data_IF_274466425044
#
_entry.id   IF_274466425044
#
_cell.length_a   1.000
_cell.length_b   1.000
_cell.length_c   1.000
_cell.angle_alpha   90.00
_cell.angle_beta   90.00
_cell.angle_gamma   90.00
#
_symmetry.space_group_name_H-M   'P 1'
#
loop_
_entity.id
_entity.type
_entity.pdbx_description
1 polymer ?
#
# COMPACT_ATOMS: atom_id res chain seq x y z
N UNK A 1 35.99 -35.08 30.04
CA UNK A 1 34.74 -34.00 29.59
C UNK A 1 35.03 -32.55 30.70
N UNK A 2 35.87 -31.22 30.16
CA UNK A 2 35.67 -30.49 31.93
C UNK A 2 34.07 -29.94 31.59
N UNK A 3 33.75 -30.14 32.57
CA UNK A 3 32.80 -29.48 32.76
C UNK A 3 32.81 -27.94 33.33
N UNK A 4 33.19 -26.74 32.38
CA UNK A 4 32.93 -25.64 32.55
C UNK A 4 31.85 -25.11 33.26
N UNK A 5 32.12 -24.51 34.63
CA UNK A 5 31.12 -24.85 35.79
C UNK A 5 31.06 -22.83 34.89
N UNK A 6 29.81 -22.65 34.31
CA UNK A 6 28.82 -21.25 33.58
C UNK A 6 28.74 -20.88 35.21
N UNK A 7 29.33 -19.38 34.92
CA UNK A 7 29.28 -18.03 35.81
C UNK A 7 27.88 -17.68 36.45
N UNK A 8 27.31 -18.30 37.67
CA UNK A 8 26.26 -18.09 37.88
C UNK A 8 25.23 -16.72 38.00
N UNK A 9 24.89 -16.20 36.66
CA UNK A 9 24.41 -14.74 36.44
C UNK A 9 24.76 -14.39 34.62
N UNK A 10 24.02 -13.14 34.22
CA UNK A 10 24.09 -12.21 32.92
C UNK A 10 25.24 -12.02 33.02
N UNK A 11 25.91 -12.13 32.57
CA UNK A 11 27.39 -11.30 32.00
C UNK A 11 26.85 -10.05 31.50
N UNK A 12 25.88 -9.58 30.78
CA UNK A 12 25.63 -8.66 30.38
C UNK A 12 25.55 -7.44 31.14
N UNK A 13 24.79 -7.46 32.56
CA UNK A 13 23.80 -6.84 33.27
C UNK A 13 24.98 -6.76 34.49
N UNK A 14 26.12 -7.40 34.24
CA UNK A 14 26.63 -7.42 35.14
C UNK A 14 27.40 -5.84 35.20
N UNK A 15 27.74 -5.30 33.92
CA UNK A 15 28.09 -3.57 34.65
C UNK A 15 27.47 -3.06 34.39
N UNK A 16 25.82 -3.09 34.51
CA UNK A 16 25.25 -1.96 34.59
C UNK A 16 24.32 -1.90 35.63
N UNK A 17 24.43 -0.63 36.29
CA UNK A 17 24.34 -0.54 37.63
C UNK A 17 22.89 -0.01 37.93
N UNK A 18 22.31 -0.89 39.14
CA UNK A 18 21.10 -0.82 39.51
C UNK A 18 19.81 -2.17 39.03
N UNK A 19 20.53 -3.06 37.74
CA UNK A 19 20.30 -4.42 37.29
C UNK A 19 20.93 -5.29 38.53
N UNK A 20 19.86 -6.23 38.33
CA UNK A 20 20.06 -7.70 39.60
C UNK A 20 20.64 -8.92 38.06
N UNK A 21 21.73 -9.06 38.33
CA UNK A 21 22.55 -9.60 36.63
C UNK A 21 22.33 -10.87 37.30
N UNK A 22 22.32 -11.34 38.99
CA UNK A 22 22.32 -12.69 39.25
C UNK A 22 20.80 -13.41 39.16
N UNK A 23 19.90 -12.53 38.87
CA UNK A 23 18.65 -13.53 38.62
C UNK A 23 18.12 -13.84 37.40
N UNK A 24 18.99 -14.09 36.37
CA UNK A 24 18.87 -14.31 34.88
C UNK A 24 20.33 -14.71 34.56
N UNK A 25 20.07 -15.62 33.51
CA UNK A 25 21.12 -15.62 32.52
C UNK A 25 21.08 -15.06 31.40
N UNK A 26 21.95 -14.99 30.71
CA UNK A 26 22.49 -13.84 29.34
C UNK A 26 21.46 -14.30 28.29
N UNK A 27 21.65 -16.06 27.81
CA UNK A 27 20.91 -17.07 27.25
C UNK A 27 20.84 -18.31 27.95
N UNK A 28 19.42 -18.88 27.36
CA UNK A 28 18.72 -20.01 27.83
C UNK A 28 19.75 -21.28 27.12
N UNK A 29 19.54 -22.62 27.81
CA UNK A 29 20.01 -23.89 27.43
C UNK A 29 19.68 -24.68 25.66
N UNK A 30 18.59 -23.48 25.12
CA UNK A 30 18.41 -23.54 23.95
C UNK A 30 19.12 -22.30 23.24
N UNK A 31 20.02 -21.53 23.73
CA UNK A 31 20.22 -20.91 22.64
C UNK A 31 19.88 -19.15 22.93
N UNK A 32 18.43 -19.16 23.33
CA UNK A 32 17.47 -18.27 23.08
C UNK A 32 18.19 -16.94 24.19
N UNK A 33 17.70 -15.67 24.19
CA UNK A 33 18.33 -14.16 24.90
C UNK A 33 16.91 -13.77 25.78
N UNK A 34 17.15 -14.82 26.91
CA UNK A 34 16.46 -14.45 27.76
C UNK A 34 16.62 -12.73 28.97
N UNK A 35 17.81 -12.55 28.52
CA UNK A 35 18.36 -11.02 29.45
C UNK A 35 17.20 -9.94 29.24
N UNK A 36 16.44 -8.86 29.97
CA UNK A 36 15.01 -8.52 30.04
C UNK A 36 15.97 -7.15 29.48
N UNK A 37 16.93 -6.88 29.94
CA UNK A 37 17.39 -5.87 29.43
C UNK A 37 18.08 -5.53 27.65
N UNK A 38 18.68 -6.61 27.55
CA UNK A 38 18.71 -6.62 26.24
C UNK A 38 17.88 -7.08 25.19
N UNK A 39 16.55 -7.55 25.51
CA UNK A 39 15.32 -7.61 25.28
C UNK A 39 14.56 -6.03 25.00
N UNK A 40 14.62 -5.20 25.93
CA UNK A 40 14.02 -3.82 26.04
C UNK A 40 14.79 -2.91 25.19
N UNK A 41 16.23 -3.00 25.12
CA UNK A 41 17.36 -1.85 24.86
C UNK A 41 17.65 -2.24 23.22
N UNK A 42 17.93 -3.34 22.74
CA UNK A 42 18.76 -3.75 21.71
C UNK A 42 17.47 -4.58 20.88
N UNK A 43 17.02 -3.84 19.54
CA UNK A 43 16.12 -4.43 18.17
C UNK A 43 17.56 -4.61 18.03
N UNK A 44 17.00 -5.98 16.54
CA UNK A 44 18.34 -6.23 16.10
C UNK A 44 17.92 -4.83 14.46
N UNK A 45 19.19 -4.40 14.24
CA UNK A 45 19.24 -3.73 13.38
C UNK A 45 19.20 -3.87 11.75
N UNK A 46 18.98 -5.22 11.86
CA UNK A 46 18.56 -6.04 10.69
C UNK A 46 17.33 -6.53 10.30
N UNK A 47 16.77 -7.12 11.69
CA UNK A 47 15.64 -7.27 11.27
C UNK A 47 14.65 -6.82 12.07
N UNK A 48 14.79 -5.83 12.84
CA UNK A 48 13.69 -4.76 14.14
C UNK A 48 12.96 -5.46 15.33
N UNK A 49 13.35 -6.90 15.17
CA UNK A 49 13.08 -7.84 16.22
C UNK A 49 13.78 -7.57 17.11
N UNK A 50 13.85 -8.18 18.75
CA UNK A 50 13.88 -8.16 19.77
C UNK A 50 14.21 -9.72 20.05
N UNK A 51 15.24 -10.02 20.98
CA UNK A 51 15.55 -11.24 21.66
C UNK A 51 16.58 -12.15 21.11
N UNK A 52 17.22 -11.56 19.56
CA UNK A 52 18.34 -12.46 19.18
C UNK A 52 19.89 -11.54 19.18
N UNK A 53 20.80 -11.63 19.26
CA UNK A 53 22.01 -11.11 18.60
C UNK A 53 21.80 -10.63 17.01
N UNK A 54 22.94 -9.52 16.70
CA UNK A 54 22.93 -9.51 15.35
C UNK A 54 23.67 -11.14 14.36
N UNK A 55 25.08 -11.36 14.93
CA UNK A 55 25.20 -12.54 14.11
C UNK A 55 24.23 -13.70 13.98
N UNK A 56 23.05 -14.27 15.06
CA UNK A 56 22.51 -14.81 14.92
C UNK A 56 20.71 -14.15 14.55
N UNK A 57 21.18 -13.27 13.56
CA UNK A 57 19.66 -12.59 12.88
C UNK A 57 19.17 -13.51 12.03
N UNK A 58 17.93 -14.01 11.81
CA UNK A 58 17.47 -14.69 10.92
C UNK A 58 17.60 -14.12 9.38
N UNK A 59 17.28 -12.70 9.61
CA UNK A 59 17.80 -11.98 8.01
C UNK A 59 18.83 -12.22 7.52
N UNK A 60 19.97 -11.61 8.97
CA UNK A 60 21.57 -12.18 8.52
C UNK A 60 22.17 -13.25 7.84
N UNK A 61 21.59 -14.34 8.47
CA UNK A 61 21.70 -16.04 7.80
C UNK A 61 20.93 -15.55 6.53
N UNK A 62 19.98 -15.91 6.38
CA UNK A 62 19.58 -15.55 4.81
C UNK A 62 19.70 -15.16 3.96
N UNK A 63 20.86 -13.53 4.22
CA UNK A 63 21.46 -12.89 3.52
C UNK A 63 22.72 -13.81 3.04
N UNK A 64 23.35 -14.53 4.22
CA UNK A 64 25.20 -14.64 3.87
C UNK A 64 24.39 -16.25 3.00
N UNK A 65 23.68 -16.98 3.23
CA UNK A 65 23.00 -18.24 2.81
C UNK A 65 23.07 -17.95 1.21
N UNK A 66 22.01 -16.80 0.92
CA UNK A 66 21.90 -16.10 -0.30
C UNK A 66 23.38 -15.37 -1.40
N UNK A 67 24.40 -14.88 -0.44
CA UNK A 67 25.40 -14.76 -1.12
C UNK A 67 26.93 -15.85 -1.01
N UNK A 68 26.60 -16.84 -0.31
CA UNK A 68 27.40 -18.62 -0.22
C UNK A 68 26.74 -19.08 -1.57
N UNK A 69 25.83 -18.75 -2.44
CA UNK A 69 24.70 -19.14 -2.91
C UNK A 69 24.80 -18.58 -4.36
N UNK A 70 25.31 -17.29 -4.34
CA UNK A 70 25.74 -16.65 -5.39
C UNK A 70 26.92 -17.27 -6.21
N UNK A 71 27.81 -16.93 -4.75
CA UNK A 71 29.14 -17.08 -4.97
C UNK A 71 29.55 -18.60 -5.51
N UNK A 72 28.80 -20.00 -5.02
CA UNK A 72 28.91 -20.93 -5.65
C UNK A 72 28.12 -21.02 -7.09
N UNK A 73 27.18 -20.09 -7.28
CA UNK A 73 26.53 -20.22 -8.93
C UNK A 73 27.03 -19.78 -9.86
N UNK A 74 28.29 -18.81 -9.55
CA UNK A 74 29.60 -18.22 -9.99
C UNK A 74 30.69 -19.30 -10.18
N UNK A 75 31.24 -19.69 -9.05
CA UNK A 75 32.01 -21.04 -9.51
C UNK A 75 31.43 -22.20 -10.36
N UNK A 76 30.06 -22.24 -10.53
CA UNK A 76 29.63 -23.51 -11.58
C UNK A 76 29.79 -23.14 -12.94
N UNK A 77 29.65 -21.33 -13.17
CA UNK A 77 29.51 -21.20 -14.47
C UNK A 77 30.85 -20.55 -14.85
N UNK A 78 31.46 -20.46 -13.95
CA UNK A 78 33.30 -20.20 -14.26
C UNK A 78 33.94 -20.60 -13.57
N UNK A 79 34.08 -21.89 -14.10
CA UNK A 79 35.81 -22.72 -12.95
C UNK A 79 36.44 -21.59 -13.17
N UNK A 80 37.30 -21.26 -11.97
CA UNK A 80 38.74 -20.61 -11.87
C UNK A 80 39.57 -21.22 -12.98
N UNK A 81 39.74 -20.32 -14.12
CA UNK A 81 40.80 -20.48 -15.30
C UNK A 81 41.71 -21.06 -14.90
N UNK A 82 42.05 -20.55 -13.96
CA UNK A 82 43.81 -20.85 -13.81
C UNK A 82 44.60 -21.43 -12.28
N UNK A 83 44.41 -22.56 -11.80
CA UNK A 83 45.44 -23.16 -10.85
C UNK A 83 46.89 -23.82 -11.15
N UNK A 84 47.11 -23.55 -12.80
CA UNK A 84 48.56 -23.76 -12.48
C UNK A 84 49.45 -23.04 -13.20
N UNK A 85 49.76 -21.83 -12.39
CA UNK A 85 51.36 -20.75 -12.62
C UNK A 85 51.99 -21.57 -12.51
N UNK A 86 53.06 -22.26 -13.19
CA UNK A 86 54.00 -22.93 -12.76
C UNK A 86 54.61 -21.97 -11.83
N UNK A 87 55.65 -22.21 -10.41
CA UNK A 87 56.93 -21.38 -10.02
C UNK A 87 57.58 -21.46 -10.86
N UNK A 88 57.94 -20.17 -10.96
CA UNK A 88 59.27 -19.90 -12.10
C UNK A 88 59.97 -20.21 -10.89
N UNK A 89 61.20 -20.57 -10.85
CA UNK A 89 62.38 -20.84 -10.25
C UNK A 89 63.38 -19.49 -10.07
N UNK A 90 62.85 -19.29 -8.78
CA UNK A 90 64.02 -17.83 -8.59
C UNK A 90 65.30 -18.13 -8.65
N UNK A 91 66.18 -17.65 -9.55
CA UNK A 91 67.55 -17.50 -9.99
C UNK A 91 68.44 -16.48 -9.41
N UNK A 92 69.57 -16.74 -8.45
CA UNK A 92 69.89 -15.50 -8.21
C UNK A 92 70.97 -15.50 -8.90
N UNK A 93 71.55 -14.02 -9.65
CA UNK A 93 72.78 -13.28 -9.78
C UNK A 93 72.84 -13.15 -11.14
N UNK A 94 73.37 -11.71 -11.33
CA UNK A 94 74.56 -11.00 -11.86
C UNK A 94 74.61 -10.92 -13.36
N UNK A 95 74.74 -9.98 -13.75
CA UNK A 95 75.86 -9.35 -14.69
C UNK A 95 75.03 -8.55 -15.42
N UNK A 96 76.15 -7.08 -15.31
CA UNK A 96 76.53 -5.99 -15.85
C UNK A 96 77.17 -6.28 -16.62
N UNK A 97 76.19 -5.04 -18.02
CA UNK A 97 77.37 -4.90 -19.38
C UNK A 97 76.60 -5.48 -20.28
N UNK A 98 75.93 -4.76 -20.82
CA UNK A 98 75.35 -5.09 -22.55
C UNK A 98 75.27 -4.25 -23.02
N UNK A 99 75.96 -3.06 -24.20
CA UNK A 99 75.42 -2.17 -25.15
C UNK A 99 73.53 -2.12 -25.47
N UNK A 100 73.05 -1.29 -24.85
CA UNK A 100 71.54 -1.02 -25.37
C UNK A 100 71.69 -0.71 -27.16
N UNK A 101 71.39 -1.79 -28.13
CA UNK A 101 70.97 -1.35 -29.32
C UNK A 101 69.35 -0.80 -29.21
N UNK A 102 68.81 -0.02 -29.89
CA UNK A 102 67.37 0.52 -29.18
C UNK A 102 66.92 -0.48 -30.42
N UNK A 103 66.00 -1.36 -30.02
CA UNK A 103 65.37 -2.25 -30.90
C UNK A 103 64.17 -1.49 -30.79
N UNK A 104 64.09 -0.49 -31.93
CA UNK A 104 62.41 -0.04 -32.57
C UNK A 104 61.69 -1.36 -32.60
N UNK A 105 60.65 -1.55 -31.53
CA UNK A 105 59.79 -2.64 -32.04
C UNK A 105 59.09 -2.70 -32.99
N UNK A 106 59.29 -4.13 -33.32
CA UNK A 106 58.62 -4.47 -34.47
C UNK A 106 56.76 -3.58 -34.41
N UNK A 107 56.22 -3.70 -33.05
CA UNK A 107 55.09 -2.94 -32.93
C UNK A 107 55.64 -1.81 -33.57
N UNK A 108 56.36 -1.04 -33.75
CA UNK A 108 56.59 0.90 -33.83
C UNK A 108 56.25 0.62 -35.86
N UNK A 109 57.14 0.12 -36.13
CA UNK A 109 57.14 -0.24 -37.61
C UNK A 109 56.12 -0.56 -37.91
N UNK A 110 54.95 -1.85 -37.97
CA UNK A 110 53.57 -2.05 -38.04
C UNK A 110 52.82 -0.35 -37.87
N UNK A 111 53.16 0.12 -36.75
CA UNK A 111 52.23 1.78 -37.04
C UNK A 111 52.56 2.67 -38.00
N UNK A 112 53.29 2.44 -38.53
CA UNK A 112 54.07 3.45 -39.24
C UNK A 112 53.81 3.30 -40.90
N UNK A 113 52.95 1.52 -41.25
CA UNK A 113 53.00 1.46 -42.64
C UNK A 113 51.02 1.21 -42.44
N UNK A 114 50.46 1.51 -41.48
CA UNK A 114 49.32 1.11 -41.45
C UNK A 114 48.61 2.24 -42.71
N UNK A 115 47.51 2.24 -43.72
CA UNK A 115 47.32 3.17 -44.18
C UNK A 115 46.18 4.22 -43.34
N UNK A 116 46.34 5.60 -43.25
CA UNK A 116 45.43 6.68 -42.46
C UNK A 116 43.92 6.20 -42.62
N UNK A 117 43.47 5.68 -43.82
CA UNK A 117 42.50 5.48 -44.36
C UNK A 117 41.63 4.07 -43.72
N UNK A 118 42.37 3.35 -43.05
CA UNK A 118 41.99 1.98 -42.67
C UNK A 118 41.71 2.23 -41.20
N UNK A 119 42.46 2.81 -40.87
CA UNK A 119 42.82 3.13 -39.05
C UNK A 119 41.35 3.92 -38.92
N UNK A 120 40.73 5.10 -39.66
CA UNK A 120 39.60 5.54 -39.46
C UNK A 120 38.19 5.38 -39.54
N UNK A 121 38.34 4.31 -40.62
CA UNK A 121 37.26 3.59 -40.66
C UNK A 121 36.84 2.52 -39.61
N UNK A 122 38.02 2.11 -38.77
CA UNK A 122 38.11 1.16 -38.00
C UNK A 122 37.43 1.50 -36.46
N UNK A 123 38.27 2.89 -36.44
CA UNK A 123 37.88 3.47 -35.53
C UNK A 123 36.18 3.99 -35.43
N UNK A 124 35.75 4.32 -36.06
CA UNK A 124 34.36 5.07 -36.51
C UNK A 124 33.55 3.53 -35.92
N UNK A 125 33.70 2.25 -36.69
CA UNK A 125 33.07 1.12 -36.89
C UNK A 125 32.99 0.88 -35.53
N UNK A 126 34.21 0.76 -34.61
CA UNK A 126 34.59 0.87 -32.74
C UNK A 126 33.36 1.83 -32.23
N UNK A 127 33.23 3.03 -32.29
CA UNK A 127 32.54 4.39 -31.81
C UNK A 127 31.14 3.92 -32.28
N UNK A 128 30.67 3.60 -33.32
CA UNK A 128 29.46 2.98 -33.66
C UNK A 128 29.14 1.54 -32.63
N UNK A 129 29.64 0.76 -32.83
CA UNK A 129 29.82 -0.12 -31.47
C UNK A 129 29.36 0.42 -30.38
N UNK A 130 29.82 0.92 -29.58
CA UNK A 130 29.69 1.74 -28.47
C UNK A 130 28.98 2.25 -28.10
N UNK A 131 28.01 3.03 -29.72
CA UNK A 131 26.89 3.53 -29.46
C UNK A 131 25.71 2.44 -29.16
N UNK A 132 26.18 2.05 -30.29
CA UNK A 132 24.84 0.39 -30.41
C UNK A 132 25.22 -0.01 -28.96
N UNK A 133 25.97 -0.25 -27.99
CA UNK A 133 25.75 -1.08 -27.17
C UNK A 133 25.39 -0.16 -25.63
N UNK A 134 25.93 1.16 -25.77
CA UNK A 134 25.37 1.82 -24.76
C UNK A 134 23.49 2.38 -25.15
N UNK A 135 22.81 2.42 -26.21
CA UNK A 135 21.53 2.31 -26.57
C UNK A 135 20.84 1.02 -26.12
N UNK A 136 21.72 -0.61 -26.86
CA UNK A 136 21.47 -1.36 -26.08
C UNK A 136 20.86 -1.68 -24.99
N UNK A 137 21.92 -1.22 -23.97
CA UNK A 137 21.76 -1.04 -22.11
C UNK A 137 20.13 -0.09 -21.87
N UNK A 138 20.57 1.31 -22.48
CA UNK A 138 19.23 1.82 -21.82
C UNK A 138 18.19 1.35 -22.22
N UNK A 139 18.10 0.91 -23.64
CA UNK A 139 16.62 0.18 -23.70
C UNK A 139 16.16 -1.04 -22.61
N UNK A 140 17.12 -1.89 -22.54
CA UNK A 140 17.39 -3.04 -21.53
C UNK A 140 16.39 -2.52 -20.48
N UNK A 141 17.36 -1.14 -19.81
CA UNK A 141 17.05 -0.39 -18.64
C UNK A 141 15.87 0.17 -18.35
N UNK A 142 15.26 0.63 -19.74
CA UNK A 142 13.93 1.32 -19.56
C UNK A 142 13.41 0.14 -19.95
N UNK A 143 12.76 -0.71 -20.75
CA UNK A 143 12.15 -1.67 -20.63
C UNK A 143 12.01 -2.39 -19.21
N UNK A 144 12.75 -2.86 -18.66
CA UNK A 144 13.11 -3.27 -17.30
C UNK A 144 12.30 -2.73 -16.22
N UNK A 145 12.34 -1.36 -16.48
CA UNK A 145 11.69 -0.23 -15.61
C UNK A 145 10.08 0.22 -15.91
N UNK A 146 9.51 -0.33 -17.01
CA UNK A 146 8.34 -0.46 -17.38
C UNK A 146 7.41 -1.91 -16.93
N UNK A 147 8.28 -2.60 -16.84
CA UNK A 147 7.77 -4.22 -16.91
C UNK A 147 8.11 -4.21 -14.98
N UNK A 148 8.43 -3.05 -14.54
CA UNK A 148 8.51 -3.10 -12.88
C UNK A 148 7.22 -2.45 -12.31
N UNK A 149 7.48 -1.39 -13.07
CA UNK A 149 5.82 -0.32 -13.07
C UNK A 149 4.73 -1.28 -13.23
N UNK A 150 4.34 -2.19 -14.08
CA UNK A 150 3.41 -2.71 -14.62
C UNK A 150 3.18 -3.72 -13.91
N UNK A 151 4.51 -4.61 -13.14
CA UNK A 151 3.87 -5.54 -11.90
C UNK A 151 3.43 -4.89 -11.18
N UNK A 152 3.67 -3.90 -10.50
CA UNK A 152 2.79 -2.57 -9.15
C UNK A 152 2.11 -2.44 -9.80
N UNK A 153 1.45 -2.46 -10.97
CA UNK A 153 -0.01 -1.55 -11.14
C UNK A 153 -0.98 -3.10 -11.10
N UNK A 154 -0.32 -4.31 -11.26
CA UNK A 154 -0.74 -5.42 -10.85
C UNK A 154 -1.45 -6.23 -9.98
N UNK A 155 -0.38 -5.97 -9.26
CA UNK A 155 -0.45 -5.69 -7.55
C UNK A 155 -1.01 -4.87 -6.66
N UNK A 156 -1.65 -3.91 -7.34
CA UNK A 156 -2.10 -3.08 -6.35
C UNK A 156 -3.56 -3.07 -7.03
N UNK A 157 -3.82 -3.46 -8.27
CA UNK A 157 -5.33 -4.09 -8.85
C UNK A 157 -5.21 -4.97 -8.32
N UNK A 158 -4.37 -6.43 -8.07
CA UNK A 158 -4.99 -7.61 -7.37
C UNK A 158 -5.52 -6.88 -5.78
N UNK A 159 -4.58 -6.00 -5.11
CA UNK A 159 -4.91 -5.66 -3.57
C UNK A 159 -6.60 -4.86 -3.44
N UNK A 160 -6.93 -4.40 -4.59
CA UNK A 160 -8.16 -3.33 -4.74
C UNK A 160 -9.31 -4.40 -5.36
N UNK A 161 -9.00 -5.50 -5.91
CA UNK A 161 -9.95 -6.80 -6.28
C UNK A 161 -10.32 -7.61 -4.92
N UNK A 162 -9.05 -8.09 -4.30
CA UNK A 162 -9.70 -8.99 -2.61
C UNK A 162 -10.05 -7.39 -1.76
N UNK A 163 -9.70 -6.56 -1.41
CA UNK A 163 -10.83 -5.13 -0.65
C UNK A 163 -12.02 -5.61 -1.19
N UNK A 164 -12.14 -4.65 -2.37
CA UNK A 164 -13.80 -5.14 -3.00
C UNK A 164 -14.58 -6.07 -2.74
N UNK A 165 -13.85 -7.47 -2.80
CA UNK A 165 -14.63 -8.75 -2.83
C UNK A 165 -15.01 -8.75 -0.70
N UNK A 166 -13.79 -8.64 -0.48
CA UNK A 166 -14.07 -8.39 1.23
C UNK A 166 -15.36 -7.75 1.72
N UNK A 167 -14.77 -6.41 0.74
CA UNK A 167 -16.41 -5.48 1.37
C UNK A 167 -18.30 -5.92 0.90
N UNK A 168 -17.69 -6.68 0.05
CA UNK A 168 -18.74 -7.09 -1.03
C UNK A 168 -19.42 -8.41 0.02
N UNK A 169 -18.52 -9.44 0.57
CA UNK A 169 -18.51 -10.25 1.74
C UNK A 169 -19.29 -9.90 3.05
N UNK A 170 -18.94 -9.03 3.62
CA UNK A 170 -18.98 -7.98 4.55
C UNK A 170 -20.62 -7.63 4.56
N UNK A 171 -20.52 -6.99 3.11
CA UNK A 171 -22.15 -7.15 2.63
C UNK A 171 -23.14 -8.00 2.88
N UNK A 172 -23.07 -8.81 2.23
CA UNK A 172 -23.71 -10.10 1.76
C UNK A 172 -23.92 -10.79 3.42
N UNK A 173 -22.92 -10.54 4.33
CA UNK A 173 -23.40 -11.03 5.88
C UNK A 173 -23.60 -10.18 6.78
N UNK A 174 -23.74 -8.67 6.53
CA UNK A 174 -23.95 -7.69 7.82
C UNK A 174 -24.91 -6.82 7.38
N UNK A 175 -25.06 -6.56 6.21
CA UNK A 175 -25.91 -5.45 5.72
C UNK A 175 -24.96 -4.18 4.99
N UNK A 176 -25.63 -2.81 5.06
CA UNK A 176 -25.11 -2.08 4.19
C UNK A 176 -24.52 -1.16 5.72
N UNK A 177 -24.77 -1.54 6.91
CA UNK A 177 -24.16 -0.27 7.78
C UNK A 177 -23.16 -1.77 8.94
N UNK A 178 -22.37 -2.44 8.02
CA UNK A 178 -21.65 -3.81 8.40
C UNK A 178 -20.13 -2.78 9.36
N UNK A 179 -19.91 -1.92 8.57
CA UNK A 179 -18.89 -0.80 8.57
C UNK A 179 -18.71 -0.57 10.28
N UNK A 180 -19.81 0.08 10.64
CA UNK A 180 -20.34 0.21 12.35
C UNK A 180 -20.33 -0.76 13.16
N UNK A 181 -20.71 -1.88 12.67
CA UNK A 181 -20.63 -2.93 13.99
C UNK A 181 -19.12 -3.93 13.94
N UNK A 182 -18.13 -3.20 13.18
CA UNK A 182 -16.93 -3.98 13.15
C UNK A 182 -15.76 -2.56 14.24
N UNK A 183 -16.83 -2.23 15.09
CA UNK A 183 -16.06 -1.12 16.14
C UNK A 183 -14.66 -2.42 17.37
N UNK A 184 -14.22 -1.63 17.20
CA UNK A 184 -12.97 -2.24 18.74
C UNK A 184 -12.64 -3.59 18.60
N UNK A 185 -12.26 -4.42 17.68
CA UNK A 185 -11.34 -5.50 17.34
C UNK A 185 -10.05 -4.79 16.96
N UNK A 186 -9.13 -5.47 18.04
CA UNK A 186 -7.51 -4.74 17.56
C UNK A 186 -6.94 -5.47 16.02
N UNK A 187 -8.33 -5.76 15.05
CA UNK A 187 -7.69 -5.64 13.41
C UNK A 187 -9.09 -5.05 13.08
N UNK A 188 -9.21 -4.13 13.20
CA UNK A 188 -10.28 -3.24 12.70
C UNK A 188 -9.69 -3.28 10.76
N UNK A 189 -10.61 -4.25 10.07
CA UNK A 189 -10.50 -3.61 8.56
C UNK A 189 -9.95 -1.96 8.17
N UNK A 190 -8.87 -2.34 7.67
CA UNK A 190 -8.89 -0.51 7.48
C UNK A 190 -9.68 -0.23 6.55
N UNK A 191 -10.61 -1.01 5.46
CA UNK A 191 -11.56 -0.64 4.49
C UNK A 191 -12.28 0.10 5.81
N UNK A 192 -13.00 -1.30 6.83
CA UNK A 192 -14.17 -0.27 7.43
C UNK A 192 -13.96 0.82 7.97
N UNK A 193 -12.48 1.51 8.59
CA UNK A 193 -12.26 2.56 9.04
C UNK A 193 -12.19 3.49 7.83
N UNK A 194 -11.65 3.63 6.99
CA UNK A 194 -11.86 4.41 5.54
C UNK A 194 -13.07 4.54 5.38
N UNK A 195 -14.10 3.76 5.28
CA UNK A 195 -15.49 3.97 5.37
C UNK A 195 -16.33 4.64 6.23
N UNK A 196 -15.87 4.57 7.75
CA UNK A 196 -16.25 5.56 8.57
C UNK A 196 -16.11 7.05 8.39
N UNK A 197 -14.69 6.84 8.37
CA UNK A 197 -14.03 8.30 8.25
C UNK A 197 -14.44 9.33 7.29
N UNK A 198 -14.95 8.05 5.78
CA UNK A 198 -15.82 9.13 5.08
C UNK A 198 -16.99 9.66 5.17
N UNK A 199 -17.91 8.42 5.94
CA UNK A 199 -19.35 9.21 6.60
C UNK A 199 -19.24 9.88 7.36
N UNK A 200 -18.37 9.89 8.64
CA UNK A 200 -18.51 11.19 9.14
C UNK A 200 -17.90 12.79 8.81
N UNK A 201 -17.21 12.33 7.75
CA UNK A 201 -16.45 13.47 7.23
C UNK A 201 -18.06 14.23 5.97
N UNK A 202 -18.94 13.14 5.47
CA UNK A 202 -20.18 13.47 4.54
C UNK A 202 -21.19 14.44 5.51
N UNK A 203 -21.10 13.28 6.73
CA UNK A 203 -22.03 13.96 7.91
C UNK A 203 -21.29 15.55 8.03
N UNK A 204 -20.54 15.82 8.50
CA UNK A 204 -19.88 17.30 8.98
C UNK A 204 -20.15 18.40 7.74
N UNK A 205 -20.05 17.70 6.43
CA UNK A 205 -20.19 18.70 5.26
C UNK A 205 -21.59 19.05 4.96
N UNK A 206 -22.77 17.81 5.24
CA UNK A 206 -23.93 17.95 5.50
C UNK A 206 -24.47 19.32 6.54
N UNK A 207 -23.95 18.99 7.68
CA UNK A 207 -24.55 20.20 8.48
C UNK A 207 -23.60 21.34 8.47
N UNK A 208 -22.32 21.73 7.93
CA UNK A 208 -22.09 22.91 7.43
C UNK A 208 -22.86 23.56 6.46
N UNK A 209 -23.23 23.00 5.00
CA UNK A 209 -24.31 23.21 3.73
C UNK A 209 -25.23 23.37 4.69
N UNK A 210 -26.43 22.46 6.05
CA UNK A 210 -27.60 23.11 6.00
C UNK A 210 -27.41 24.13 6.93
N UNK A 211 -26.01 24.79 7.83
CA UNK A 211 -26.14 26.17 8.28
C UNK A 211 -25.82 26.89 8.08
N UNK A 212 -24.82 26.87 6.24
CA UNK A 212 -24.86 27.67 5.57
C UNK A 212 -26.09 28.35 4.87
N UNK A 213 -27.01 27.58 4.55
CA UNK A 213 -28.58 27.26 3.80
C UNK A 213 -29.61 28.27 4.74
N UNK A 214 -29.55 27.85 6.38
CA UNK A 214 -30.12 28.22 6.99
C UNK A 214 -30.02 29.72 7.78
N UNK A 215 -28.87 30.37 7.49
CA UNK A 215 -28.10 31.85 7.77
C UNK A 215 -28.56 32.48 6.28
N UNK A 216 -28.65 32.01 5.34
CA UNK A 216 -28.76 32.02 4.33
C UNK A 216 -30.36 32.56 4.10
N UNK A 217 -31.22 31.98 4.55
CA UNK A 217 -32.76 31.78 4.87
C UNK A 217 -32.91 33.16 5.56
N UNK A 218 -32.23 32.89 6.46
CA UNK A 218 -32.16 34.24 7.66
C UNK A 218 -31.98 35.69 7.29
N UNK A 219 -30.64 35.87 6.54
CA UNK A 219 -30.44 36.89 6.22
C UNK A 219 -31.37 37.45 5.16
N UNK A 220 -31.88 36.46 4.42
CA UNK A 220 -33.17 36.97 3.43
C UNK A 220 -34.28 37.12 3.83
N UNK A 221 -34.28 36.48 5.01
CA UNK A 221 -35.98 37.12 5.84
C UNK A 221 -35.88 38.56 6.68
N UNK A 222 -34.24 38.60 6.97
CA UNK A 222 -34.45 40.19 7.61
C UNK A 222 -33.98 41.33 6.36
N UNK A 223 -34.08 41.22 5.12
CA UNK A 223 -33.97 41.58 4.11
C UNK A 223 -35.11 42.09 3.66
N UNK A 224 -35.94 41.15 3.37
CA UNK A 224 -37.17 41.44 3.12
C UNK A 224 -37.88 42.46 4.30
N UNK A 225 -37.79 41.67 5.54
CA UNK A 225 -38.52 42.33 6.70
C UNK A 225 -38.02 44.09 6.26
N UNK A 226 -37.20 44.43 6.31
CA UNK A 226 -37.01 46.25 5.62
C UNK A 226 -36.81 46.35 4.60
N UNK A 227 -37.02 45.84 3.72
CA UNK A 227 -37.39 46.37 1.93
C UNK A 227 -39.23 46.25 1.38
N UNK A 228 -40.03 45.60 2.18
CA UNK A 228 -41.18 45.24 2.20
C UNK A 228 -41.83 46.29 3.40
N UNK A 229 -43.25 46.62 3.15
CA UNK A 229 -43.96 47.07 4.19
C UNK A 229 -44.39 46.12 5.53
N UNK A 230 -45.17 46.44 6.52
CA UNK A 230 -45.59 45.47 7.50
C UNK A 230 -46.25 44.25 6.57
N UNK A 231 -47.51 45.22 6.49
CA UNK A 231 -48.86 44.46 5.55
C UNK A 231 -48.14 42.97 4.48
N UNK A 232 -47.17 43.30 3.57
CA UNK A 232 -46.94 43.14 2.45
C UNK A 232 -45.75 41.99 2.80
N UNK A 233 -45.31 42.16 3.91
CA UNK A 233 -43.93 40.90 4.65
C UNK A 233 -45.17 40.22 5.97
N UNK A 234 -46.00 40.50 6.37
CA UNK A 234 -46.60 39.72 7.05
C UNK A 234 -47.35 38.49 5.82
N UNK A 235 -48.06 38.84 4.72
CA UNK A 235 -48.46 38.27 3.40
C UNK A 235 -47.77 37.31 2.72
N UNK A 236 -46.66 38.04 3.07
CA UNK A 236 -45.26 36.73 2.45
C UNK A 236 -44.87 35.50 3.56
N UNK A 237 -45.31 35.70 4.81
CA UNK A 237 -44.75 35.10 5.83
C UNK A 237 -45.62 34.01 6.00
N UNK A 238 -47.16 34.23 5.34
CA UNK A 238 -47.66 33.50 5.43
C UNK A 238 -47.94 32.79 4.33
N UNK A 239 -47.41 33.08 3.17
CA UNK A 239 -47.19 32.00 2.08
C UNK A 239 -46.58 31.10 2.45
N UNK A 240 -45.43 31.30 3.06
CA UNK A 240 -43.91 30.81 3.30
C UNK A 240 -44.16 29.44 4.53
N UNK A 241 -45.37 30.42 5.65
CA UNK A 241 -45.79 29.60 6.62
C UNK A 241 -46.13 28.01 6.05
N UNK A 242 -47.19 28.25 5.31
CA UNK A 242 -47.88 27.16 4.32
C UNK A 242 -47.15 26.47 3.20
N UNK A 243 -45.63 27.14 2.80
CA UNK A 243 -44.48 25.83 2.06
C UNK A 243 -43.79 25.18 3.59
N UNK A 244 -43.40 26.13 4.41
CA UNK A 244 -42.95 25.70 5.44
C UNK A 244 -43.27 24.57 5.88
N UNK A 245 -44.45 23.99 6.22
CA UNK A 245 -45.37 22.49 6.90
C UNK A 245 -45.13 21.26 5.40
N UNK A 246 -44.69 22.20 4.05
CA UNK A 246 -44.35 21.47 3.08
C UNK A 246 -42.58 21.20 3.35
N UNK A 247 -41.92 21.88 3.76
CA UNK A 247 -40.34 21.59 3.60
C UNK A 247 -39.85 20.73 4.41
N UNK A 248 -40.60 20.71 5.72
CA UNK A 248 -39.93 19.99 6.77
C UNK A 248 -40.36 18.57 5.70
N UNK A 249 -41.58 18.44 5.74
CA UNK A 249 -42.28 16.90 4.59
C UNK A 249 -40.89 16.74 3.71
N UNK A 250 -40.44 17.80 2.85
CA UNK A 250 -39.93 17.80 1.40
C UNK A 250 -38.54 17.29 2.31
N UNK A 251 -37.87 17.74 3.23
CA UNK A 251 -36.62 17.11 3.84
C UNK A 251 -36.86 16.45 4.38
N UNK A 252 -37.75 15.74 5.33
CA UNK A 252 -38.19 14.01 6.02
C UNK A 252 -38.53 13.39 4.59
N UNK A 253 -39.17 13.53 3.45
CA UNK A 253 -39.47 12.85 1.93
C UNK A 253 -38.07 12.76 1.49
N UNK A 254 -37.18 13.86 1.11
CA UNK A 254 -36.25 13.61 0.30
C UNK A 254 -35.07 12.71 0.91
N UNK A 255 -35.01 13.15 2.39
CA UNK A 255 -33.99 11.94 3.30
C UNK A 255 -34.94 10.49 3.25
N UNK A 256 -36.05 10.70 3.74
CA UNK A 256 -37.08 8.83 3.24
C UNK A 256 -37.21 9.04 1.90
N UNK A 257 -36.81 9.52 0.95
CA UNK A 257 -37.15 9.68 -0.60
C UNK A 257 -35.31 9.09 -1.32
N UNK A 258 -33.86 9.13 -0.65
CA UNK A 258 -33.21 8.62 -0.34
C UNK A 258 -32.72 7.49 0.31
N UNK A 259 -33.41 7.47 1.20
CA UNK A 259 -32.94 6.08 1.83
C UNK A 259 -34.35 4.96 1.29
N UNK A 260 -35.31 5.44 0.97
CA UNK A 260 -36.61 4.75 0.36
C UNK A 260 -35.82 4.75 -1.40
N UNK A 261 -34.54 5.49 -2.00
CA UNK A 261 -33.92 4.84 -3.25
C UNK A 261 -32.77 3.52 -3.04
N UNK A 262 -32.13 3.94 -1.64
CA UNK A 262 -31.38 3.06 -1.20
C UNK A 262 -32.14 1.97 -0.95
N UNK A 263 -33.18 1.66 -0.03
CA UNK A 263 -34.10 0.38 -0.01
C UNK A 263 -34.47 0.05 -1.21
N UNK A 264 -34.99 0.71 -2.32
CA UNK A 264 -35.73 0.32 -3.72
C UNK A 264 -34.38 -0.51 -4.38
N UNK A 265 -33.45 -0.01 -4.25
CA UNK A 265 -32.06 -0.14 -5.07
C UNK A 265 -31.64 -1.69 -4.58
N UNK A 266 -31.51 -1.94 -2.72
CA UNK A 266 -31.38 -3.14 -2.26
C UNK A 266 -32.72 -4.50 -2.70
N UNK A 267 -33.60 -3.49 -2.33
CA UNK A 267 -35.19 -4.48 -2.67
C UNK A 267 -34.83 -4.94 -4.34
N UNK A 268 -34.54 -4.31 -5.40
CA UNK A 268 -34.58 -4.56 -6.46
C UNK A 268 -33.40 -5.81 -6.73
N UNK A 269 -32.18 -5.42 -6.25
CA UNK A 269 -31.41 -6.49 -6.07
C UNK A 269 -31.55 -7.56 -5.93
N UNK A 270 -32.09 -7.62 -4.81
CA UNK A 270 -32.10 -9.04 -4.39
C UNK A 270 -33.60 -9.15 -4.88
N UNK A 271 -34.32 -8.89 -5.67
CA UNK A 271 -35.71 -9.67 -6.25
C UNK A 271 -36.90 -9.84 -5.03
N UNK A 272 -36.93 -8.59 -4.16
CA UNK A 272 -37.73 -8.62 -3.43
C UNK A 272 -38.88 -7.50 -3.65
N UNK A 273 -38.59 -7.15 -4.83
CA UNK A 273 -39.37 -5.91 -5.51
C UNK A 273 -40.23 -6.66 -6.54
N UNK A 274 -41.40 -6.92 -6.57
CA UNK A 274 -42.85 -7.11 -7.94
C UNK A 274 -42.20 -6.61 -9.25
N UNK A 275 -42.68 -6.95 -10.03
CA UNK A 275 -41.77 -6.09 -11.70
C UNK A 275 -42.37 -5.22 -12.40
N UNK A 276 -44.01 -4.67 -11.20
CA UNK A 276 -44.34 -3.32 -11.20
C UNK A 276 -44.21 -2.07 -10.31
N UNK A 277 -42.70 -2.56 -9.30
CA UNK A 277 -42.58 -1.37 -8.84
C UNK A 277 -42.88 -0.93 -7.58
N UNK A 278 -43.68 -1.34 -7.25
CA UNK A 278 -44.51 -1.03 -5.66
C UNK A 278 -44.23 -1.54 -4.53
N UNK A 279 -43.75 -0.75 -3.56
CA UNK A 279 -43.35 -1.19 -2.39
C UNK A 279 -44.24 -1.17 -1.62
N UNK A 280 -44.60 -2.07 -0.67
CA UNK A 280 -45.76 -3.11 0.77
C UNK A 280 -45.08 -1.95 1.82
N UNK A 281 -45.43 -0.84 1.69
CA UNK A 281 -45.55 0.09 3.45
C UNK A 281 -47.12 0.34 3.25
N UNK A 282 -47.49 0.05 5.07
CA UNK A 282 -48.25 -0.42 5.29
C UNK A 282 -49.59 0.74 5.40
N UNK A 283 -49.74 1.70 4.73
CA UNK A 283 -51.14 2.61 4.90
C UNK A 283 -51.60 2.71 3.69
N UNK A 284 -50.96 2.87 2.72
CA UNK A 284 -51.22 3.33 1.09
C UNK A 284 -51.34 1.81 0.47
N UNK A 285 -51.54 0.18 1.27
CA UNK A 285 -51.55 -0.66 0.72
C UNK A 285 -52.96 -0.95 0.92
N UNK A 286 -53.84 -0.95 2.16
CA UNK A 286 -55.16 -1.04 2.57
C UNK A 286 -55.93 -0.08 1.31
N UNK A 287 -55.67 1.14 1.26
CA UNK A 287 -56.92 1.63 0.11
C UNK A 287 -56.33 1.35 -1.33
N UNK A 288 -55.48 0.60 -1.85
CA UNK A 288 -55.77 -0.23 -2.96
C UNK A 288 -56.44 -1.56 -3.08
N UNK A 289 -55.69 -1.77 -1.66
CA UNK A 289 -56.82 -3.80 -1.64
C UNK A 289 -58.68 -3.00 -1.44
N UNK A 290 -58.89 -1.97 -0.92
CA UNK A 290 -60.53 -1.63 -0.72
C UNK A 290 -60.63 -1.30 -2.16
N UNK A 291 -59.78 -0.42 -2.87
CA UNK A 291 -59.95 0.07 -4.29
C UNK A 291 -60.61 -1.12 -5.25
N UNK A 292 -59.63 -2.16 -5.36
CA UNK A 292 -59.43 -3.67 -6.09
C UNK A 292 -60.59 -4.36 -5.65
N UNK A 293 -61.08 -4.59 -3.96
CA UNK A 293 -62.46 -5.09 -3.36
C UNK A 293 -63.66 -4.55 -3.94
N UNK A 294 -63.76 -3.19 -4.12
CA UNK A 294 -64.35 -2.91 -4.46
C UNK A 294 -64.98 -3.01 -6.09
N UNK A 295 -64.03 -2.73 -7.07
CA UNK A 295 -63.86 -3.46 -8.44
C UNK A 295 -64.40 -4.63 -8.90
N UNK A 296 -63.46 -5.72 -7.77
CA UNK A 296 -64.21 -6.89 -8.14
C UNK A 296 -65.51 -6.87 -7.78
N UNK A 297 -66.50 -6.08 -6.84
CA UNK A 297 -67.89 -6.46 -6.26
C UNK A 297 -68.33 -6.05 -7.60
N UNK A 298 -68.42 -5.07 -8.29
CA UNK A 298 -68.67 -3.98 -9.47
C UNK A 298 -68.84 -4.70 -10.53
N UNK A 299 -67.72 -6.19 -10.49
CA UNK A 299 -67.81 -6.87 -11.86
C UNK A 299 -68.66 -7.90 -11.53
N UNK A 300 -68.84 -8.35 -10.37
CA UNK A 300 -69.72 -9.30 -10.21
C UNK A 300 -71.09 -9.24 -9.84
N UNK A 301 -71.91 -8.34 -9.80
CA UNK A 301 -72.92 -7.79 -9.84
C UNK A 301 -73.70 -7.59 -12.08
#
# INVERSE_FOLDING_TARGET
MSSITKPNGCGYCRNISGVNWQSHQRIDSEGIVICPVIIAKESCRYCKERGHFIPDCPKLAEKKKREEDRVTKIEKNFPPLFKTLPTVPTAPGAGAGASRVPTISYAQKIAENRPAKLTAALEKEFEDRKVAEVQAKQKKAEDWRKEQEERKQQEEERKKRREAAHVQAMYDKWGTNWHNCVYMTDEDCNTAYEMRERDENEYYRMEEETEKYCKEQQELRERLKREMTPEEYQEWEWEQDDEYFDAGVRMQTEFECRASRAAVSYFNKHGLMLPDGDFVSSEWGAERKLDKVRREKAQKK
#
